data_IF_044509007010
#
_entry.id   IF_044509007010
#
_cell.length_a   1.000
_cell.length_b   1.000
_cell.length_c   1.000
_cell.angle_alpha   90.00
_cell.angle_beta   90.00
_cell.angle_gamma   90.00
#
_symmetry.space_group_name_H-M   'P 1'
#
loop_
_entity.id
_entity.type
_entity.pdbx_description
1 polymer ?
#
# COMPACT_ATOMS: atom_id res chain seq x y z
N UNK A 1 -15.12 -14.82 37.31
CA UNK A 1 -13.64 -15.76 36.48
C UNK A 1 -13.23 -14.97 35.46
N UNK A 2 -11.98 -14.44 35.61
CA UNK A 2 -11.61 -13.91 34.15
C UNK A 2 -10.71 -14.80 33.39
N UNK A 3 -11.03 -14.71 32.14
CA UNK A 3 -10.50 -15.48 30.76
C UNK A 3 -9.30 -14.32 30.62
N UNK A 4 -8.04 -14.78 30.80
CA UNK A 4 -6.88 -14.60 30.72
C UNK A 4 -7.15 -15.07 28.74
N UNK A 5 -6.83 -13.94 28.22
CA UNK A 5 -6.66 -14.42 26.77
C UNK A 5 -5.39 -14.45 25.92
N UNK A 6 -4.49 -15.37 25.77
CA UNK A 6 -3.17 -16.02 25.21
C UNK A 6 -2.77 -15.13 24.05
N UNK A 7 -3.29 -13.92 24.05
CA UNK A 7 -2.40 -12.72 22.81
C UNK A 7 -1.81 -12.03 23.33
N UNK A 8 -0.19 -12.86 23.76
CA UNK A 8 0.71 -11.75 23.57
C UNK A 8 2.28 -12.20 23.39
N UNK A 9 2.37 -13.00 22.23
CA UNK A 9 3.38 -13.89 22.28
C UNK A 9 3.60 -13.46 20.73
N UNK A 10 3.85 -13.11 19.72
CA UNK A 10 4.35 -12.93 18.72
C UNK A 10 4.63 -11.66 18.12
N UNK A 11 6.04 -10.94 18.78
CA UNK A 11 6.26 -9.80 18.22
C UNK A 11 7.78 -9.44 18.84
N UNK A 12 8.31 -10.67 19.26
CA UNK A 12 9.61 -10.17 19.91
C UNK A 12 10.79 -10.87 18.94
N UNK A 13 11.07 -11.50 17.56
CA UNK A 13 11.68 -12.16 17.03
C UNK A 13 12.12 -11.19 15.74
N UNK A 14 12.53 -10.01 15.40
CA UNK A 14 13.09 -9.43 14.38
C UNK A 14 14.28 -8.19 14.81
N UNK A 15 14.87 -8.61 16.21
CA UNK A 15 15.91 -7.06 15.77
C UNK A 15 17.27 -8.17 16.32
N UNK A 16 17.75 -8.87 15.10
CA UNK A 16 19.47 -9.10 14.66
C UNK A 16 19.28 -10.22 13.26
N UNK A 17 19.51 -8.65 12.78
CA UNK A 17 19.93 -8.49 11.49
C UNK A 17 21.49 -7.45 11.71
N UNK A 18 22.92 -7.93 11.69
CA UNK A 18 23.70 -6.80 11.45
C UNK A 18 23.44 -6.01 10.33
N UNK A 19 23.75 -4.71 10.22
CA UNK A 19 23.87 -3.24 9.31
C UNK A 19 24.74 -4.31 8.73
N UNK A 20 24.46 -4.67 7.33
CA UNK A 20 25.18 -4.59 6.40
C UNK A 20 24.92 -2.96 5.49
N UNK A 21 26.36 -2.60 6.04
CA UNK A 21 26.49 -1.14 5.24
C UNK A 21 27.19 -1.34 4.04
N UNK A 22 26.26 -1.83 2.72
CA UNK A 22 26.79 -1.73 1.22
C UNK A 22 27.21 -0.56 1.37
N UNK A 23 28.72 -0.54 1.17
CA UNK A 23 29.26 0.47 0.80
C UNK A 23 28.93 0.40 -0.71
N UNK A 24 27.93 1.45 -1.08
CA UNK A 24 27.85 1.77 -2.88
C UNK A 24 29.89 2.25 -3.24
N UNK A 25 29.54 1.22 -4.19
CA UNK A 25 30.96 1.57 -4.89
C UNK A 25 31.06 2.46 -5.59
N UNK A 26 32.14 3.44 -5.20
CA UNK A 26 31.95 4.79 -5.71
C UNK A 26 32.24 4.93 -7.03
N UNK A 27 31.66 5.80 -7.45
CA UNK A 27 30.70 5.95 -8.94
C UNK A 27 31.80 5.63 -9.87
N UNK A 28 31.53 4.84 -10.73
CA UNK A 28 32.41 4.96 -12.31
C UNK A 28 31.21 5.68 -13.08
N UNK A 29 31.95 6.88 -13.40
CA UNK A 29 30.97 7.60 -14.73
C UNK A 29 30.33 7.15 -15.33
N UNK A 30 29.27 6.56 -15.27
CA UNK A 30 28.39 5.98 -16.94
C UNK A 30 28.73 6.85 -17.70
N UNK A 31 29.44 6.42 -18.98
CA UNK A 31 29.67 7.32 -20.04
C UNK A 31 28.16 8.11 -20.46
N UNK A 32 27.95 9.27 -20.65
CA UNK A 32 27.00 9.90 -21.39
C UNK A 32 26.41 9.16 -22.06
N UNK A 33 25.73 8.10 -22.23
CA UNK A 33 24.64 7.85 -22.77
C UNK A 33 23.80 8.57 -23.70
N UNK A 34 24.60 9.18 -25.21
CA UNK A 34 23.94 9.49 -26.26
C UNK A 34 22.81 9.02 -26.60
N UNK A 35 21.47 9.24 -26.42
CA UNK A 35 20.42 8.52 -26.98
C UNK A 35 20.81 8.51 -28.46
N UNK A 36 20.66 7.14 -29.00
CA UNK A 36 20.95 6.45 -30.19
C UNK A 36 19.89 7.38 -30.77
N UNK A 37 19.78 8.77 -31.66
CA UNK A 37 18.82 8.98 -32.55
C UNK A 37 18.96 8.13 -34.10
N UNK A 38 17.19 7.29 -33.73
CA UNK A 38 17.14 6.62 -35.21
C UNK A 38 17.19 5.11 -35.51
N UNK A 39 17.04 4.08 -34.85
CA UNK A 39 16.10 2.82 -35.27
C UNK A 39 15.72 2.37 -33.87
N UNK A 40 14.25 1.92 -34.90
CA UNK A 40 13.56 1.34 -33.53
C UNK A 40 13.95 0.39 -32.89
N UNK A 41 14.17 -0.13 -32.07
CA UNK A 41 14.88 -0.66 -31.03
C UNK A 41 14.72 -2.70 -31.60
N UNK A 42 15.55 -3.27 -31.84
CA UNK A 42 15.49 -4.93 -32.49
C UNK A 42 15.71 -5.76 -31.59
N UNK A 43 16.13 -5.30 -29.99
CA UNK A 43 16.17 -6.26 -29.15
C UNK A 43 15.57 -6.31 -28.02
N UNK A 44 14.91 -7.53 -27.14
CA UNK A 44 13.94 -7.78 -26.30
C UNK A 44 14.34 -6.44 -24.81
N UNK A 45 15.53 -5.86 -24.92
CA UNK A 45 15.59 -4.77 -24.25
C UNK A 45 15.36 -3.53 -24.95
N UNK A 46 14.33 -3.53 -25.93
CA UNK A 46 13.68 -2.15 -26.90
C UNK A 46 12.87 -1.59 -26.07
N UNK A 47 11.57 -2.06 -24.93
CA UNK A 47 10.73 -2.38 -24.12
C UNK A 47 11.32 -0.85 -22.55
N UNK A 48 12.55 -1.05 -22.63
CA UNK A 48 13.26 -0.29 -21.37
C UNK A 48 13.97 0.52 -21.55
N UNK A 49 13.80 1.40 -21.39
CA UNK A 49 14.35 2.82 -21.38
C UNK A 49 15.70 2.87 -20.29
N UNK A 50 16.78 3.25 -21.61
CA UNK A 50 18.03 3.23 -21.03
C UNK A 50 18.26 4.29 -20.03
N UNK A 51 17.49 5.50 -20.08
CA UNK A 51 17.26 6.17 -18.56
C UNK A 51 17.13 5.47 -17.52
N UNK A 52 16.47 4.18 -17.67
CA UNK A 52 16.56 3.73 -16.32
C UNK A 52 17.59 3.66 -15.01
N UNK A 53 19.58 4.11 -15.81
CA UNK A 53 20.24 4.11 -15.08
C UNK A 53 20.54 5.15 -14.53
N UNK A 54 19.86 6.21 -14.36
CA UNK A 54 18.90 7.57 -13.82
C UNK A 54 18.34 7.42 -12.92
N UNK A 55 18.37 6.80 -11.97
CA UNK A 55 17.07 6.78 -10.82
C UNK A 55 17.45 8.54 -10.10
N UNK A 56 16.17 8.51 -9.63
CA UNK A 56 16.19 10.05 -8.85
C UNK A 56 16.75 9.43 -7.50
N UNK A 57 17.36 8.07 -6.90
CA UNK A 57 18.25 7.97 -5.60
C UNK A 57 19.54 8.33 -6.25
N UNK A 58 19.88 8.35 -7.32
CA UNK A 58 21.56 9.24 -7.92
C UNK A 58 21.72 10.17 -7.35
N UNK A 59 20.93 11.13 -7.69
CA UNK A 59 20.92 12.67 -7.55
C UNK A 59 21.20 13.02 -6.14
N UNK A 60 21.92 14.39 -5.42
CA UNK A 60 22.04 14.31 -4.63
C UNK A 60 20.63 14.76 -3.49
N UNK A 61 20.55 14.84 -2.43
CA UNK A 61 19.52 15.18 -1.10
C UNK A 61 19.02 16.52 -2.15
N UNK A 62 17.95 16.72 -2.07
CA UNK A 62 17.13 18.03 -2.15
C UNK A 62 15.76 18.28 -1.86
N UNK A 63 15.38 19.74 -1.96
CA UNK A 63 14.34 19.78 -1.35
C UNK A 63 13.13 19.34 -2.63
N UNK A 64 12.16 18.76 -2.52
CA UNK A 64 11.49 18.48 -3.66
C UNK A 64 9.89 18.30 -3.94
N UNK A 65 9.18 18.16 -4.84
CA UNK A 65 8.12 17.91 -5.02
C UNK A 65 7.71 16.85 -6.18
N UNK A 66 6.80 16.03 -5.60
CA UNK A 66 6.73 14.34 -6.40
C UNK A 66 5.12 14.22 -6.38
N UNK A 67 5.09 13.60 -7.15
CA UNK A 67 3.70 13.10 -7.51
C UNK A 67 3.74 11.65 -7.93
N UNK A 68 2.87 10.71 -7.55
CA UNK A 68 2.40 9.28 -7.84
C UNK A 68 1.37 9.31 -8.30
N UNK A 69 0.61 8.19 -9.66
CA UNK A 69 -0.39 8.29 -9.70
C UNK A 69 -1.00 6.97 -9.90
N UNK A 70 -1.54 6.04 -9.32
CA UNK A 70 -2.00 4.99 -9.63
C UNK A 70 -3.04 4.82 -10.23
N UNK A 71 -3.03 4.69 -11.77
CA UNK A 71 -4.30 4.13 -12.53
C UNK A 71 -4.68 2.87 -12.70
N UNK A 72 -5.86 2.72 -12.03
CA UNK A 72 -6.63 1.26 -12.62
C UNK A 72 -7.97 0.98 -12.72
N UNK A 73 -7.91 0.18 -13.20
CA UNK A 73 -9.37 -0.56 -13.76
C UNK A 73 -10.77 0.75 -13.29
N UNK A 74 -10.91 0.66 -12.03
CA UNK A 74 -11.84 1.16 -10.97
C UNK A 74 -11.44 2.42 -10.27
N UNK A 75 -10.29 2.79 -10.13
CA UNK A 75 -10.07 4.09 -9.40
C UNK A 75 -8.64 4.28 -10.08
N UNK A 76 -8.43 5.86 -9.97
CA UNK A 76 -7.18 7.13 -9.88
C UNK A 76 -7.00 6.91 -8.44
N UNK A 77 -5.32 6.89 -7.81
CA UNK A 77 -5.24 7.44 -6.90
C UNK A 77 -3.75 7.98 -7.35
N UNK A 78 -3.83 9.35 -7.07
CA UNK A 78 -2.76 10.57 -7.11
C UNK A 78 -2.70 10.66 -5.76
N UNK A 79 -1.40 10.55 -5.80
CA UNK A 79 -0.62 10.93 -4.60
C UNK A 79 0.68 11.99 -4.66
N UNK A 80 0.65 13.26 -3.83
CA UNK A 80 1.55 14.28 -4.14
C UNK A 80 2.36 14.19 -2.12
N UNK A 81 3.82 14.61 -2.67
CA UNK A 81 4.92 14.21 -1.78
C UNK A 81 5.64 15.89 -2.08
N UNK A 82 5.70 16.11 -0.60
CA UNK A 82 6.55 17.41 -0.73
C UNK A 82 7.81 17.07 0.86
N UNK A 83 8.99 17.22 0.20
CA UNK A 83 9.73 16.69 1.44
C UNK A 83 11.18 17.15 0.81
N UNK A 84 12.41 16.79 1.76
CA UNK A 84 14.04 16.85 1.46
C UNK A 84 14.51 14.96 1.81
N UNK A 85 15.38 14.84 0.14
CA UNK A 85 15.88 13.98 0.30
C UNK A 85 16.12 13.28 -1.35
N UNK A 86 16.42 12.15 -1.37
CA UNK A 86 16.04 11.23 -2.70
C UNK A 86 15.01 11.14 -2.76
N UNK A 87 13.87 11.53 -4.20
CA UNK A 87 12.82 11.08 -4.21
C UNK A 87 12.53 9.61 -4.55
N UNK A 88 11.41 8.89 -3.98
CA UNK A 88 11.13 7.47 -4.34
C UNK A 88 11.94 6.45 -3.77
N UNK A 89 13.33 7.25 -3.23
CA UNK A 89 14.47 6.13 -2.63
C UNK A 89 14.73 6.25 -1.19
N UNK A 90 14.79 7.10 -0.51
CA UNK A 90 15.47 8.14 0.44
C UNK A 90 15.00 9.64 1.27
N UNK A 91 13.67 9.23 1.44
CA UNK A 91 13.38 11.06 2.22
C UNK A 91 12.55 10.85 3.37
N UNK A 92 12.22 12.11 3.67
CA UNK A 92 11.16 12.41 4.66
C UNK A 92 10.65 13.82 4.51
N UNK A 93 9.37 13.37 4.61
CA UNK A 93 8.44 15.19 4.30
C UNK A 93 7.06 14.22 4.47
N UNK A 94 5.80 15.37 3.74
CA UNK A 94 4.63 15.00 4.28
C UNK A 94 3.87 14.46 3.02
N UNK A 95 2.78 13.39 2.65
CA UNK A 95 2.18 13.21 1.77
C UNK A 95 0.47 13.44 1.89
N UNK A 96 0.04 13.56 0.67
CA UNK A 96 -1.49 14.14 0.76
C UNK A 96 -2.18 13.01 -0.93
N UNK A 97 -2.97 12.40 -0.38
CA UNK A 97 -3.93 11.50 -1.32
C UNK A 97 -5.40 11.72 -1.24
N UNK A 98 -5.71 12.39 -2.02
CA UNK A 98 -6.96 12.78 -2.29
C UNK A 98 -7.84 11.38 -2.84
N UNK A 99 -8.99 10.81 -2.49
CA UNK A 99 -9.61 9.72 -2.89
C UNK A 99 -10.88 10.07 -3.63
N UNK A 100 -11.09 9.80 -4.90
CA UNK A 100 -11.94 9.58 -5.59
C UNK A 100 -12.41 8.17 -5.60
N UNK A 101 -13.43 7.91 -5.28
CA UNK A 101 -14.30 6.00 -5.34
C UNK A 101 -15.64 6.60 -5.59
N UNK A 102 -16.25 5.32 -6.73
CA UNK A 102 -17.85 5.55 -6.45
C UNK A 102 -18.28 5.78 -5.14
N UNK A 103 -17.81 5.02 -4.46
CA UNK A 103 -18.71 4.58 -3.37
C UNK A 103 -18.89 5.86 -2.11
N UNK A 104 -17.51 6.89 -2.34
CA UNK A 104 -16.88 8.16 -1.75
C UNK A 104 -16.28 8.84 -2.09
N UNK A 105 -15.87 10.24 -1.56
CA UNK A 105 -15.06 11.10 -1.57
C UNK A 105 -13.83 11.06 -0.22
N UNK A 106 -12.81 11.43 -0.27
CA UNK A 106 -12.02 11.24 0.92
C UNK A 106 -10.57 12.17 0.83
N UNK A 107 -9.64 12.38 1.79
CA UNK A 107 -8.36 12.84 1.28
C UNK A 107 -7.79 12.29 2.90
N UNK A 108 -6.66 11.46 2.37
CA UNK A 108 -5.51 11.32 3.06
C UNK A 108 -4.33 12.46 3.48
N UNK A 109 -3.53 12.94 4.58
CA UNK A 109 -2.47 13.76 4.82
C UNK A 109 -1.85 13.21 5.93
N UNK A 110 -0.26 13.06 6.03
CA UNK A 110 0.31 12.47 7.10
C UNK A 110 1.39 12.70 6.70
N UNK A 111 2.74 12.14 7.53
CA UNK A 111 4.13 12.22 7.47
C UNK A 111 4.67 10.79 7.06
N UNK A 112 5.48 10.84 6.18
CA UNK A 112 6.23 10.06 5.28
C UNK A 112 7.73 10.08 5.40
N UNK A 113 8.41 8.62 6.05
CA UNK A 113 9.70 8.39 5.37
C UNK A 113 10.05 7.29 5.41
N UNK A 114 10.71 7.70 3.92
CA UNK A 114 11.44 6.18 3.35
C UNK A 114 12.51 6.33 2.96
N UNK A 115 13.45 4.90 3.56
CA UNK A 115 14.74 4.63 3.35
C UNK A 115 15.10 3.36 3.09
N UNK A 116 16.39 2.97 2.49
CA UNK A 116 16.16 1.71 1.66
C UNK A 116 16.03 0.65 3.21
N UNK A 117 14.88 -0.50 2.35
CA UNK A 117 13.89 -1.67 3.16
C UNK A 117 12.74 -1.39 3.86
N UNK A 118 12.67 0.11 4.32
CA UNK A 118 11.50 0.48 5.44
C UNK A 118 10.70 2.36 4.57
N UNK A 119 9.66 1.59 4.92
CA UNK A 119 8.82 2.63 4.30
C UNK A 119 7.66 3.60 5.22
N UNK A 120 7.68 3.88 5.95
CA UNK A 120 6.64 4.35 7.26
C UNK A 120 5.71 5.77 7.31
N UNK A 121 4.69 5.49 7.29
CA UNK A 121 3.50 6.61 6.87
C UNK A 121 2.87 6.52 8.27
N UNK A 122 2.90 7.95 8.59
CA UNK A 122 1.35 8.30 9.68
C UNK A 122 0.73 9.48 9.23
N UNK A 123 -0.48 9.81 9.16
CA UNK A 123 -1.41 10.58 8.96
C UNK A 123 -3.21 10.14 9.81
N UNK A 124 -3.80 11.31 8.86
CA UNK A 124 -5.16 11.48 9.04
C UNK A 124 -5.66 11.04 8.07
N UNK A 125 -7.18 10.30 7.52
CA UNK A 125 -7.82 9.66 6.21
C UNK A 125 -9.03 10.34 6.57
N UNK A 126 -9.69 11.42 6.50
CA UNK A 126 -11.26 11.71 6.16
C UNK A 126 -11.45 10.96 5.03
N UNK A 127 -13.44 10.76 5.03
CA UNK A 127 -13.60 10.00 4.01
C UNK A 127 -15.35 10.22 4.67
N UNK A 128 -16.03 10.27 2.99
CA UNK A 128 -17.19 10.78 3.33
C UNK A 128 -17.82 9.56 2.54
N UNK A 129 -19.11 8.48 2.65
CA UNK A 129 -19.58 7.62 2.08
C UNK A 129 -20.88 8.36 1.16
N UNK A 130 -20.86 8.21 0.23
CA UNK A 130 -22.14 8.17 -0.94
C UNK A 130 -23.36 7.10 -0.79
N UNK A 131 -22.89 6.07 -0.46
CA UNK A 131 -23.61 4.59 -0.73
C UNK A 131 -24.09 4.08 0.95
N UNK A 132 -22.94 4.31 1.65
CA UNK A 132 -23.02 3.20 3.24
C UNK A 132 -23.54 4.79 3.93
N UNK A 133 -24.16 3.73 4.85
CA UNK A 133 -24.42 4.62 6.20
C UNK A 133 -24.10 3.91 7.24
N UNK A 134 -24.13 4.43 8.54
CA UNK A 134 -23.55 3.62 9.33
C UNK A 134 -24.15 2.52 9.98
N UNK A 135 -23.76 1.51 10.18
CA UNK A 135 -24.55 0.01 10.40
C UNK A 135 -25.17 -0.50 11.93
N UNK A 136 -26.07 -1.22 12.14
CA UNK A 136 -26.42 -2.14 13.10
C UNK A 136 -25.60 -2.86 13.17
N UNK A 137 -24.88 -3.17 14.87
CA UNK A 137 -24.50 -4.33 15.20
C UNK A 137 -24.71 -5.67 14.66
N UNK A 138 -24.17 -6.76 13.69
CA UNK A 138 -24.69 -8.10 13.38
C UNK A 138 -23.73 -8.64 13.37
N UNK A 139 -23.75 -10.31 13.53
CA UNK A 139 -22.97 -11.09 12.95
C UNK A 139 -22.38 -11.52 11.86
N UNK A 140 -22.75 -11.10 11.00
CA UNK A 140 -21.92 -11.02 9.76
C UNK A 140 -22.72 -9.92 9.05
N UNK A 141 -22.19 -9.38 7.76
CA UNK A 141 -22.83 -8.24 6.91
C UNK A 141 -22.86 -9.25 4.96
N UNK A 142 -23.89 -8.94 4.85
CA UNK A 142 -24.09 -9.27 3.32
C UNK A 142 -24.02 -8.00 2.86
N UNK A 143 -23.56 -8.05 1.08
CA UNK A 143 -23.99 -7.01 0.25
C UNK A 143 -24.89 -6.23 0.73
N UNK A 144 -26.38 -6.77 0.82
CA UNK A 144 -27.51 -6.39 0.41
C UNK A 144 -27.84 -5.15 2.14
N UNK A 145 -27.12 -5.57 3.01
CA UNK A 145 -27.26 -4.59 4.31
C UNK A 145 -26.37 -3.50 3.97
N UNK A 146 -25.61 -3.36 3.39
CA UNK A 146 -25.37 -1.86 2.91
C UNK A 146 -25.84 -1.49 1.93
N UNK A 147 -27.14 -1.54 1.20
CA UNK A 147 -27.89 -0.58 0.56
C UNK A 147 -29.10 -0.70 1.29
N UNK A 148 -29.31 -1.08 2.36
CA UNK A 148 -30.60 -0.73 3.53
C UNK A 148 -29.70 0.69 3.92
N UNK A 149 -30.47 2.25 3.27
CA UNK A 149 -30.68 3.56 4.15
C UNK A 149 -31.58 3.70 5.16
N UNK A 150 -30.37 3.05 6.45
CA UNK A 150 -31.15 3.00 7.37
C UNK A 150 -30.63 4.24 8.71
N UNK A 151 -30.00 5.01 7.95
CA UNK A 151 -28.90 6.05 8.91
C UNK A 151 -28.49 7.41 7.73
N UNK A 152 -27.57 8.35 8.40
CA UNK A 152 -27.10 9.59 7.58
C UNK A 152 -25.76 8.90 6.96
N UNK A 153 -25.53 9.37 6.11
CA UNK A 153 -24.34 8.87 5.05
C UNK A 153 -22.94 8.84 6.06
N UNK A 154 -22.34 7.96 6.57
CA UNK A 154 -21.09 7.43 7.45
C UNK A 154 -20.26 8.58 6.47
N UNK A 155 -19.49 9.08 7.81
CA UNK A 155 -18.74 10.12 7.87
C UNK A 155 -17.41 9.53 8.90
N UNK A 156 -16.32 9.53 8.76
CA UNK A 156 -15.51 8.87 9.42
C UNK A 156 -13.65 9.58 9.02
N UNK A 157 -13.19 9.89 10.13
CA UNK A 157 -12.06 10.24 10.54
C UNK A 157 -11.57 8.90 10.81
N UNK A 158 -10.10 9.04 10.03
CA UNK A 158 -9.21 7.35 10.67
C UNK A 158 -7.96 7.76 10.73
N UNK A 159 -7.45 7.66 11.75
CA UNK A 159 -5.97 7.55 12.03
C UNK A 159 -4.94 6.36 11.80
N UNK A 160 -3.92 6.55 10.58
CA UNK A 160 -3.24 5.69 10.11
C UNK A 160 -2.23 5.73 10.69
N UNK A 161 -1.44 4.57 10.41
CA UNK A 161 0.40 3.95 10.92
C UNK A 161 0.45 3.11 10.25
N UNK A 162 1.17 3.24 8.94
CA UNK A 162 1.74 2.19 8.27
C UNK A 162 2.84 1.90 7.82
N UNK A 163 3.57 0.64 8.33
CA UNK A 163 4.70 0.43 8.20
C UNK A 163 5.26 -1.05 6.99
N UNK A 164 5.80 -0.66 5.78
CA UNK A 164 6.29 -1.71 4.66
C UNK A 164 7.54 -1.80 5.18
N UNK A 165 8.10 -2.87 4.86
CA UNK A 165 9.63 -3.56 5.10
C UNK A 165 9.83 -3.77 3.76
N UNK A 166 10.96 -4.61 3.21
CA UNK A 166 11.22 -5.04 1.83
C UNK A 166 12.76 -5.52 2.40
N UNK A 167 13.25 -6.98 2.03
CA UNK A 167 14.19 -7.60 2.49
C UNK A 167 14.89 -8.50 1.26
N UNK A 168 16.10 -8.36 0.60
CA UNK A 168 16.08 -9.59 0.08
C UNK A 168 16.40 -10.42 0.11
N UNK A 169 15.48 -11.99 -0.11
CA UNK A 169 15.64 -13.25 0.24
C UNK A 169 15.92 -14.17 -0.58
N UNK A 170 16.93 -14.40 -0.96
CA UNK A 170 17.55 -15.74 -2.22
C UNK A 170 17.19 -15.19 -3.40
N UNK A 171 16.45 -16.18 -4.08
CA UNK A 171 16.14 -15.12 -5.65
C UNK A 171 14.91 -14.45 -5.50
N UNK A 172 14.39 -13.94 -4.50
CA UNK A 172 13.23 -13.19 -4.19
C UNK A 172 13.34 -12.14 -3.52
N UNK A 173 12.22 -11.61 -3.04
CA UNK A 173 12.25 -9.92 -2.31
C UNK A 173 10.80 -10.56 -1.15
N UNK A 174 11.51 -10.46 -0.05
CA UNK A 174 9.97 -10.66 1.26
C UNK A 174 9.56 -9.14 1.38
N UNK A 175 8.49 -9.16 1.35
CA UNK A 175 7.58 -7.81 1.50
C UNK A 175 6.53 -7.78 2.87
N UNK A 176 6.99 -7.23 3.44
CA UNK A 176 5.68 -7.44 4.78
C UNK A 176 5.24 -6.06 5.40
N UNK A 177 3.99 -6.10 5.42
CA UNK A 177 3.49 -4.56 5.58
C UNK A 177 2.76 -4.80 7.23
N UNK A 178 2.54 -3.69 8.14
CA UNK A 178 1.72 -3.53 9.09
C UNK A 178 1.01 -2.12 9.40
N UNK A 179 -0.01 -2.38 9.46
CA UNK A 179 -0.95 -0.82 9.69
C UNK A 179 -1.62 -1.24 11.05
N UNK A 180 -2.00 -0.21 11.94
CA UNK A 180 -3.09 0.11 12.38
C UNK A 180 -3.49 1.55 12.11
N UNK A 181 -4.83 1.29 12.64
CA UNK A 181 -6.02 2.36 12.44
C UNK A 181 -6.36 2.39 13.14
N UNK A 182 -7.18 3.73 13.66
CA UNK A 182 -7.59 4.69 15.06
C UNK A 182 -9.19 5.07 14.15
N UNK A 183 -10.54 4.92 14.37
CA UNK A 183 -11.42 4.80 13.54
C UNK A 183 -12.41 5.76 14.23
N UNK A 184 -13.13 7.38 14.07
CA UNK A 184 -13.17 8.39 15.12
C UNK A 184 -14.80 8.40 13.56
N UNK A 185 -15.62 9.11 14.43
CA UNK A 185 -16.59 10.28 14.10
C UNK A 185 -17.83 9.12 13.82
N UNK A 186 -17.74 7.71 14.46
CA UNK A 186 -18.82 6.63 14.17
C UNK A 186 -19.63 6.71 15.55
N UNK A 187 -21.09 7.16 15.40
CA UNK A 187 -21.96 6.92 16.37
C UNK A 187 -22.09 5.99 17.64
N UNK A 188 -22.35 5.89 18.82
CA UNK A 188 -22.30 4.89 19.61
C UNK A 188 -23.21 4.25 19.26
N UNK A 189 -22.59 2.82 19.58
CA UNK A 189 -23.33 1.18 19.25
C UNK A 189 -23.80 1.32 17.75
N UNK A 190 -22.90 1.92 16.57
CA UNK A 190 -22.71 1.80 15.64
C UNK A 190 -21.16 0.96 15.25
N UNK A 191 -21.34 0.26 13.65
CA UNK A 191 -20.53 0.00 13.07
C UNK A 191 -20.30 0.91 11.53
N UNK A 192 -19.07 0.71 11.40
CA UNK A 192 -19.18 1.67 10.35
C UNK A 192 -18.04 0.31 9.07
N UNK A 193 -18.23 0.75 7.67
CA UNK A 193 -17.54 0.36 6.81
C UNK A 193 -16.32 0.80 6.53
N UNK A 194 -15.07 0.58 6.65
CA UNK A 194 -13.89 0.79 6.73
C UNK A 194 -13.33 0.89 4.42
N UNK A 195 -13.39 1.88 3.99
CA UNK A 195 -13.58 2.08 2.69
C UNK A 195 -12.33 1.33 2.19
N UNK A 196 -11.21 1.19 2.77
CA UNK A 196 -9.73 0.93 2.16
C UNK A 196 -9.18 -0.46 2.62
N UNK A 197 -9.23 -0.97 3.67
CA UNK A 197 -9.33 -2.30 3.96
C UNK A 197 -10.63 -3.34 3.78
N UNK A 198 -11.64 -2.95 3.66
CA UNK A 198 -13.05 -3.38 3.46
C UNK A 198 -13.37 -4.13 3.69
N UNK A 199 -13.29 -3.62 5.50
CA UNK A 199 -13.98 -4.43 6.87
C UNK A 199 -14.97 -4.12 7.26
N UNK A 200 -15.91 -4.19 7.81
CA UNK A 200 -16.80 -3.66 9.39
C UNK A 200 -15.54 -3.73 10.12
N UNK A 201 -15.71 -2.30 10.94
CA UNK A 201 -14.95 -2.13 12.14
C UNK A 201 -16.20 -1.45 13.05
N UNK A 202 -15.97 -2.09 14.06
CA UNK A 202 -16.84 -2.30 15.26
C UNK A 202 -15.42 -0.74 16.10
N UNK A 203 -15.57 0.18 16.29
CA UNK A 203 -14.49 1.57 16.22
C UNK A 203 -14.21 1.34 17.80
N UNK A 204 -12.85 1.88 17.90
CA UNK A 204 -12.32 2.33 17.17
C UNK A 204 -10.63 1.62 16.28
N UNK A 205 -10.64 0.54 16.75
CA UNK A 205 -8.94 0.02 16.24
C UNK A 205 -9.68 -0.76 15.33
N UNK A 206 -8.87 -0.82 14.06
CA UNK A 206 -8.37 -2.12 12.70
C UNK A 206 -7.20 -2.55 12.71
N UNK A 207 -6.55 -3.32 12.74
CA UNK A 207 -5.15 -3.55 12.51
C UNK A 207 -5.17 -4.57 11.20
N UNK A 208 -3.59 -4.44 10.62
CA UNK A 208 -3.65 -5.39 9.11
C UNK A 208 -2.63 -5.90 9.02
N UNK A 209 -2.16 -7.25 8.77
CA UNK A 209 -0.76 -7.55 8.68
C UNK A 209 -0.45 -8.21 7.28
N UNK A 210 0.52 -7.81 6.07
CA UNK A 210 0.34 -8.50 4.88
C UNK A 210 2.19 -9.30 4.56
N UNK A 211 1.90 -10.32 4.43
CA UNK A 211 3.49 -10.73 3.86
C UNK A 211 3.21 -11.29 2.85
N UNK A 212 4.12 -10.79 1.92
CA UNK A 212 4.36 -11.48 0.49
C UNK A 212 6.03 -11.79 -0.12
N UNK A 213 5.96 -13.09 -0.54
CA UNK A 213 7.57 -13.16 -1.23
C UNK A 213 7.01 -13.12 -2.72
N UNK A 214 8.10 -12.27 -3.22
CA UNK A 214 7.82 -12.37 -4.67
C UNK A 214 9.33 -12.58 -5.14
N UNK A 215 8.68 -13.85 -6.62
CA UNK A 215 10.11 -14.31 -6.75
C UNK A 215 10.92 -13.42 -7.68
N UNK A 216 11.95 -12.68 -7.90
CA UNK A 216 11.98 -11.66 -8.94
C UNK A 216 13.69 -12.42 -9.99
N UNK A 217 12.69 -11.66 -11.29
CA UNK A 217 13.32 -11.95 -12.47
C UNK A 217 13.42 -10.73 -13.52
N UNK A 218 14.11 -10.74 -14.88
CA UNK A 218 14.84 -9.64 -15.55
C UNK A 218 16.63 -9.79 -15.12
N UNK A 219 17.14 -9.31 -16.64
CA UNK A 219 18.29 -8.75 -16.43
C UNK A 219 18.91 -7.59 -15.26
N UNK A 220 18.13 -6.80 -15.09
CA UNK A 220 17.62 -6.10 -13.41
C UNK A 220 16.57 -6.09 -12.37
N UNK A 221 16.17 -7.09 -12.49
CA UNK A 221 15.37 -7.55 -11.44
C UNK A 221 14.48 -7.09 -11.69
N UNK A 222 13.78 -6.04 -12.64
CA UNK A 222 12.55 -5.74 -12.66
C UNK A 222 11.44 -6.42 -12.71
N UNK A 223 11.24 -7.91 -12.83
CA UNK A 223 9.88 -8.51 -12.70
C UNK A 223 10.00 -8.79 -11.76
N UNK A 224 8.85 -9.19 -10.32
CA UNK A 224 8.28 -9.97 -9.23
C UNK A 224 7.22 -10.48 -9.60
N UNK A 225 6.70 -12.06 -9.18
CA UNK A 225 5.59 -12.40 -8.90
C UNK A 225 5.69 -13.41 -8.08
N UNK A 226 4.20 -13.44 -7.13
CA UNK A 226 4.57 -14.50 -6.08
C UNK A 226 3.45 -14.63 -5.04
N UNK A 227 2.99 -15.10 -3.63
CA UNK A 227 2.44 -15.27 -3.10
C UNK A 227 2.30 -14.20 -2.13
N UNK A 228 1.01 -13.75 -1.75
CA UNK A 228 0.81 -12.74 -0.66
C UNK A 228 -0.48 -13.61 0.37
N UNK A 229 0.08 -13.15 1.88
CA UNK A 229 -1.05 -13.21 2.90
C UNK A 229 -1.41 -12.13 3.75
N UNK A 230 -2.71 -12.09 3.22
CA UNK A 230 -3.30 -10.58 4.07
C UNK A 230 -4.25 -10.38 5.30
N UNK A 231 -4.07 -10.81 6.77
CA UNK A 231 -4.55 -10.58 8.03
C UNK A 231 -4.83 -9.76 8.58
N UNK A 232 -6.64 -9.46 8.86
CA UNK A 232 -6.90 -8.19 9.44
C UNK A 232 -7.68 -8.51 10.24
N UNK A 233 -7.72 -7.77 11.21
CA UNK A 233 -9.08 -8.12 12.68
C UNK A 233 -9.25 -6.55 13.10
N UNK A 234 -10.20 -6.64 14.02
CA UNK A 234 -11.09 -5.93 14.50
C UNK A 234 -11.09 -5.82 15.92
N UNK A 235 -10.48 -5.17 16.71
CA UNK A 235 -10.20 -6.13 18.34
C UNK A 235 -11.83 -5.86 19.30
N UNK A 236 -12.50 -4.76 18.63
CA UNK A 236 -14.01 -4.59 19.03
C UNK A 236 -14.72 -5.36 18.49
N UNK A 237 -14.44 -6.44 17.53
CA UNK A 237 -15.22 -7.16 17.24
C UNK A 237 -14.85 -9.13 17.06
N UNK A 238 -15.45 -10.09 18.64
CA UNK A 238 -14.63 -10.93 18.77
C UNK A 238 -14.66 -12.02 16.71
N UNK A 239 -15.34 -11.80 15.90
CA UNK A 239 -15.47 -12.54 14.85
C UNK A 239 -14.99 -12.15 13.61
N UNK A 240 -14.39 -10.86 14.06
CA UNK A 240 -14.19 -9.78 12.47
C UNK A 240 -13.18 -10.36 11.74
N UNK A 241 -12.31 -11.91 12.18
CA UNK A 241 -11.07 -12.17 11.55
C UNK A 241 -11.06 -12.50 10.21
N UNK A 242 -10.35 -11.59 9.59
CA UNK A 242 -10.15 -11.48 8.16
C UNK A 242 -8.98 -12.33 7.21
N UNK A 243 -8.98 -13.20 6.76
CA UNK A 243 -7.62 -13.80 5.75
C UNK A 243 -7.89 -13.84 4.58
N UNK A 244 -6.98 -13.09 4.04
CA UNK A 244 -7.22 -13.35 2.18
C UNK A 244 -5.69 -13.73 1.68
N UNK A 245 -5.63 -14.38 0.54
CA UNK A 245 -4.39 -14.90 -0.49
C UNK A 245 -4.78 -14.94 -1.40
N UNK A 246 -3.07 -14.37 -2.50
CA UNK A 246 -3.62 -14.70 -3.48
C UNK A 246 -1.81 -14.17 -4.32
N UNK A 247 -1.79 -14.26 -5.78
CA UNK A 247 -0.53 -13.32 -6.05
C UNK A 247 -0.61 -11.64 -6.03
N UNK A 248 0.57 -11.73 -6.10
CA UNK A 248 1.47 -10.00 -6.34
C UNK A 248 2.24 -10.34 -7.53
N UNK A 249 2.07 -9.23 -7.80
CA UNK A 249 3.34 -8.86 -9.15
C UNK A 249 3.67 -7.44 -9.42
N UNK A 250 4.93 -7.40 -9.93
CA UNK A 250 5.22 -5.91 -10.21
C UNK A 250 6.18 -5.95 -11.33
N UNK A 251 5.32 -5.21 -12.09
CA UNK A 251 6.50 -5.20 -13.61
C UNK A 251 7.10 -3.63 -13.98
N UNK A 252 8.55 -3.33 -13.42
CA UNK A 252 8.74 -2.01 -13.76
C UNK A 252 9.17 -2.24 -15.16
N UNK A 253 8.40 -1.28 -16.35
CA UNK A 253 8.66 -0.79 -17.31
C UNK A 253 9.91 0.52 -17.49
N UNK A 254 9.57 1.18 -16.98
CA UNK A 254 10.58 2.59 -17.12
C UNK A 254 10.99 3.11 -15.18
N UNK A 255 11.26 3.99 -15.56
CA UNK A 255 12.48 4.95 -14.31
C UNK A 255 10.30 5.50 -13.31
N UNK A 256 9.91 5.91 -14.85
CA UNK A 256 8.30 6.21 -14.23
C UNK A 256 7.35 5.79 -14.26
N UNK A 257 7.22 4.57 -14.93
CA UNK A 257 5.99 3.64 -14.94
C UNK A 257 6.08 1.89 -14.64
N UNK A 258 5.56 1.76 -13.75
CA UNK A 258 5.41 0.06 -13.44
C UNK A 258 4.10 -0.42 -13.05
N UNK A 259 4.04 -1.45 -14.08
CA UNK A 259 2.43 -2.07 -13.78
C UNK A 259 2.81 -3.16 -12.44
N UNK A 260 1.63 -3.12 -11.57
CA UNK A 260 1.62 -3.41 -10.24
C UNK A 260 -0.02 -4.37 -10.22
N UNK A 261 0.02 -5.25 -9.89
CA UNK A 261 -1.08 -6.41 -9.49
C UNK A 261 -1.27 -7.08 -8.37
N UNK A 262 -2.25 -7.04 -8.07
CA UNK A 262 -2.62 -7.93 -6.64
C UNK A 262 -3.92 -8.55 -6.53
N UNK A 263 -3.97 -9.85 -6.26
CA UNK A 263 -5.19 -10.26 -6.96
C UNK A 263 -5.48 -11.78 -5.29
N UNK A 264 -5.56 -10.47 -4.02
CA UNK A 264 -5.43 -11.47 -3.30
C UNK A 264 -7.41 -11.50 -2.54
N UNK A 265 -7.55 -12.92 -2.56
CA UNK A 265 -9.23 -13.42 -2.57
C UNK A 265 -9.38 -13.68 -0.84
N UNK A 266 -10.51 -12.85 -0.62
CA UNK A 266 -11.10 -13.69 1.14
C UNK A 266 -10.96 -14.94 1.23
N UNK A 267 -10.74 -16.08 1.82
CA UNK A 267 -10.40 -17.53 2.49
C UNK A 267 -11.42 -17.52 3.44
N UNK A 268 -11.08 -16.45 4.42
CA UNK A 268 -11.95 -16.58 5.93
C UNK A 268 -12.18 -15.03 6.39
N UNK A 269 -13.71 -14.83 6.27
CA UNK A 269 -14.16 -13.78 6.88
C UNK A 269 -15.34 -14.03 7.49
N UNK A 270 -16.32 -13.00 8.47
CA UNK A 270 -17.23 -13.38 9.07
C UNK A 270 -18.42 -12.78 7.42
N UNK A 271 -17.67 -11.61 6.97
CA UNK A 271 -18.59 -11.01 6.06
C UNK A 271 -18.78 -11.67 4.71
N UNK A 272 -19.46 -11.44 4.26
CA UNK A 272 -19.68 -11.76 1.92
C UNK A 272 -20.13 -9.91 1.87
N UNK A 273 -19.23 -9.52 1.28
CA UNK A 273 -19.53 -8.34 1.07
C UNK A 273 -18.78 -8.44 -0.37
N UNK A 274 -18.10 -9.36 -0.92
CA UNK A 274 -17.42 -9.62 -2.12
C UNK A 274 -15.81 -9.16 -2.12
N UNK A 275 -15.12 -9.14 -3.52
CA UNK A 275 -14.46 -8.88 -3.77
C UNK A 275 -14.10 -7.68 -4.63
N UNK A 276 -15.38 -6.35 -4.68
CA UNK A 276 -15.19 -5.78 -5.58
C UNK A 276 -14.97 -4.29 -4.39
N UNK A 277 -13.85 -4.02 -5.05
CA UNK A 277 -13.23 -2.64 -4.15
C UNK A 277 -12.19 -2.91 -3.10
N UNK A 278 -10.76 -1.96 -3.01
CA UNK A 278 -10.10 -2.57 -1.31
C UNK A 278 -8.86 -2.72 -2.50
N UNK A 279 -7.68 -2.91 -1.67
CA UNK A 279 -5.98 -3.09 -2.10
C UNK A 279 -5.68 -4.97 -2.05
N UNK A 280 -7.19 -5.62 -2.31
CA UNK A 280 -7.04 -6.93 -2.31
C UNK A 280 -7.09 -7.36 -3.86
N UNK A 281 -7.72 -6.21 -4.65
CA UNK A 281 -8.11 -6.69 -6.41
C UNK A 281 -7.58 -5.87 -7.28
N UNK A 282 -6.11 -4.99 -7.17
CA UNK A 282 -6.13 -4.17 -8.42
C UNK A 282 -4.89 -4.81 -9.03
N UNK A 283 -5.48 -4.35 -10.66
CA UNK A 283 -4.63 -3.98 -11.55
C UNK A 283 -4.39 -2.65 -11.96
N UNK A 284 -3.05 -2.60 -11.91
CA UNK A 284 -2.70 -0.90 -12.04
C UNK A 284 -1.26 -0.19 -13.23
N UNK A 285 -1.40 0.79 -13.57
CA UNK A 285 0.19 1.63 -14.03
C UNK A 285 0.14 2.81 -12.74
N UNK A 286 0.99 2.46 -12.03
CA UNK A 286 1.56 3.69 -10.98
C UNK A 286 2.89 4.50 -12.13
N UNK A 287 2.60 5.73 -12.52
CA UNK A 287 3.26 6.97 -13.23
C UNK A 287 3.72 7.76 -11.48
N UNK A 288 5.45 8.14 -12.07
CA UNK A 288 6.01 8.51 -11.15
C UNK A 288 6.75 9.53 -11.61
N UNK A 289 6.67 11.11 -10.75
CA UNK A 289 7.37 12.24 -11.17
C UNK A 289 7.99 13.06 -9.72
N UNK A 290 9.30 13.53 -9.86
CA UNK A 290 9.34 14.41 -9.01
C UNK A 290 10.39 15.60 -10.00
N UNK A 291 10.61 17.11 -9.14
CA UNK A 291 11.19 17.95 -9.50
C UNK A 291 12.70 17.51 -9.95
N UNK A 292 13.12 17.83 -10.65
CA UNK A 292 14.92 17.57 -11.02
C UNK A 292 15.53 18.27 -10.23
#
# INVERSE_FOLDING_TARGET
MARRSPYCLLLSLLCAAPPVWAAEPVGDKFPDAEAPLGVLPTSEDALIDPKMARSWGALPPRAFAATTVDFGFVYIRPRLSLGYGRPFTQWLGVDANPIAQTSGLGAYGGFRVEIPHVDWRIGGRYFSSFEHTFLVPQGSYDRIDFERKVSDKAKTLTWESELDLSFNLGPGRLLVRGSVSYVTGVPDGRYVFEETLHVIVDPPWVWRSRIAYGYVFGSRGQHSIGPAVDLLDVPGREDSRTVRVGPVLTMKLSRRVEVRGSFVFTVVSPDRIGLKGGDSTELGLRYRWASE
#
